data_IF_779796124132
#
_entry.id   IF_779796124132
#
_cell.length_a   1.000
_cell.length_b   1.000
_cell.length_c   1.000
_cell.angle_alpha   90.00
_cell.angle_beta   90.00
_cell.angle_gamma   90.00
#
_symmetry.space_group_name_H-M   'P 1'
#
loop_
_entity.id
_entity.type
_entity.pdbx_description
1 polymer ?
#
# COMPACT_ATOMS: atom_id res chain seq x y z
N UNK A 1 10.11 14.78 13.06
CA UNK A 1 9.95 13.45 12.25
C UNK A 1 11.19 12.83 11.62
N UNK A 2 11.25 11.68 12.57
CA UNK A 2 13.09 10.60 12.03
C UNK A 2 12.72 10.47 10.50
N UNK A 3 13.65 10.53 9.75
CA UNK A 3 13.07 9.87 8.16
C UNK A 3 13.39 8.37 8.42
N UNK A 4 12.08 7.93 7.53
CA UNK A 4 11.85 6.34 7.87
C UNK A 4 13.03 6.22 6.82
N UNK A 5 13.79 5.07 7.44
CA UNK A 5 14.69 4.03 6.54
C UNK A 5 14.03 2.82 5.88
N UNK A 6 14.07 3.18 4.48
CA UNK A 6 13.31 2.17 3.75
C UNK A 6 14.62 1.28 3.41
N UNK A 7 15.86 1.38 4.09
CA UNK A 7 16.50 0.00 3.81
C UNK A 7 15.98 -1.10 4.18
N UNK A 8 15.29 -1.37 4.97
CA UNK A 8 14.72 -2.75 5.44
C UNK A 8 13.96 -3.21 4.42
N UNK A 9 13.05 -2.45 3.41
CA UNK A 9 12.02 -3.19 2.15
C UNK A 9 12.92 -3.53 1.68
N UNK A 10 12.35 -4.76 1.00
CA UNK A 10 13.40 -5.73 0.26
C UNK A 10 13.54 -5.25 -1.27
N UNK A 11 14.86 -5.63 -1.29
CA UNK A 11 15.19 -5.07 -3.29
C UNK A 11 14.37 -5.37 -3.86
N UNK A 12 13.61 -6.54 -4.11
CA UNK A 12 12.57 -6.92 -5.15
C UNK A 12 10.99 -5.76 -4.68
N UNK A 13 10.70 -5.66 -3.41
CA UNK A 13 9.58 -4.47 -3.55
C UNK A 13 10.01 -2.86 -3.82
N UNK A 14 11.37 -2.54 -3.64
CA UNK A 14 12.04 -1.37 -4.22
C UNK A 14 11.98 -1.28 -5.94
N UNK A 15 12.58 -2.37 -6.41
CA UNK A 15 12.50 -2.36 -7.85
C UNK A 15 11.29 -3.08 -8.37
N UNK A 16 10.09 -3.03 -7.87
CA UNK A 16 9.14 -3.76 -8.52
C UNK A 16 7.92 -2.22 -8.29
N UNK A 17 8.36 -1.13 -7.17
CA UNK A 17 7.29 -0.08 -6.58
C UNK A 17 7.75 0.96 -6.70
N UNK A 18 9.40 0.95 -7.15
CA UNK A 18 10.40 2.20 -7.04
C UNK A 18 9.50 4.01 -6.62
N UNK A 19 8.56 4.14 -7.69
CA UNK A 19 7.64 5.25 -7.69
C UNK A 19 6.52 5.32 -6.90
N UNK A 20 5.78 4.13 -6.59
CA UNK A 20 4.30 4.04 -6.03
C UNK A 20 4.78 4.13 -4.53
N UNK A 21 6.28 3.07 -4.17
CA UNK A 21 5.79 2.98 -2.94
C UNK A 21 5.96 3.85 -1.87
N UNK A 22 6.27 4.86 -2.07
CA UNK A 22 6.59 5.88 -1.19
C UNK A 22 4.60 5.88 -0.63
N UNK A 23 4.08 6.32 -2.08
CA UNK A 23 2.88 6.59 -1.45
C UNK A 23 1.59 5.64 -1.23
N UNK A 24 2.33 4.36 -1.53
CA UNK A 24 2.11 3.25 -0.35
C UNK A 24 1.85 2.56 0.65
N UNK A 25 3.06 3.16 1.03
CA UNK A 25 3.66 2.78 2.08
C UNK A 25 2.84 3.91 2.96
N UNK A 26 2.87 5.41 2.99
CA UNK A 26 2.39 6.10 3.55
C UNK A 26 0.56 6.37 3.54
N UNK A 27 -0.03 5.45 2.69
CA UNK A 27 -1.26 5.04 2.61
C UNK A 27 -1.73 3.97 3.61
N UNK A 28 -0.41 2.93 4.19
CA UNK A 28 -0.13 1.71 4.56
C UNK A 28 0.00 2.53 6.07
N UNK A 29 0.94 3.42 6.64
CA UNK A 29 0.93 3.67 7.82
C UNK A 29 0.09 5.04 7.93
N UNK A 30 -0.82 5.49 7.41
CA UNK A 30 -2.12 6.20 7.56
C UNK A 30 -3.42 5.48 7.77
N UNK A 31 -2.89 4.07 7.39
CA UNK A 31 -4.41 3.30 8.17
C UNK A 31 -4.14 2.98 9.58
N UNK A 32 -2.89 2.44 9.47
CA UNK A 32 -2.49 2.40 11.05
C UNK A 32 -2.43 3.38 12.35
N UNK A 33 -2.30 4.75 11.81
CA UNK A 33 -2.23 5.85 12.68
C UNK A 33 -3.88 5.66 13.01
N UNK A 34 -4.61 5.73 11.67
CA UNK A 34 -5.99 6.11 12.04
C UNK A 34 -6.67 4.97 13.12
N UNK A 35 -6.28 3.78 13.00
CA UNK A 35 -6.56 2.47 13.89
C UNK A 35 -6.48 2.94 15.23
N UNK A 36 -5.37 3.41 15.56
CA UNK A 36 -4.42 4.11 16.57
C UNK A 36 -5.54 4.86 17.62
N UNK A 37 -5.39 5.92 16.43
CA UNK A 37 -6.72 7.37 16.85
C UNK A 37 -7.27 6.70 17.06
N UNK A 38 -8.46 5.43 16.47
CA UNK A 38 -9.66 5.45 16.93
C UNK A 38 -10.43 4.73 18.13
N UNK A 39 -8.95 3.90 18.45
CA UNK A 39 -8.97 3.14 19.81
C UNK A 39 -8.65 3.97 20.92
N UNK A 40 -7.86 4.81 20.62
CA UNK A 40 -7.20 5.51 22.26
C UNK A 40 -8.09 6.52 22.63
N UNK A 41 -9.38 5.81 23.12
CA UNK A 41 -9.96 6.71 24.45
C UNK A 41 -9.32 6.60 25.17
N UNK A 42 -9.10 8.08 26.22
CA UNK A 42 -8.31 8.27 27.13
C UNK A 42 -8.32 7.22 28.19
N UNK A 43 -8.95 5.84 28.28
CA UNK A 43 -8.65 5.39 29.42
C UNK A 43 -7.37 4.25 29.45
N UNK A 44 -6.87 4.45 30.57
CA UNK A 44 -5.56 4.06 30.95
C UNK A 44 -5.69 2.62 30.20
N UNK A 45 -6.30 1.53 30.18
CA UNK A 45 -6.24 0.45 29.54
C UNK A 45 -5.83 0.12 28.13
N UNK A 46 -6.81 1.00 27.52
CA UNK A 46 -6.14 1.60 26.27
C UNK A 46 -4.79 1.95 25.65
N UNK A 47 -4.17 2.69 26.67
CA UNK A 47 -2.77 2.90 26.28
C UNK A 47 -1.99 1.96 26.74
N UNK A 48 -1.94 1.32 28.11
CA UNK A 48 -1.26 -0.16 27.62
C UNK A 48 -1.50 -1.08 26.97
N UNK A 49 -2.48 -1.26 26.65
CA UNK A 49 -2.76 -2.25 25.28
C UNK A 49 -2.23 -1.88 24.18
N UNK A 50 -2.26 -0.23 23.62
CA UNK A 50 -1.39 0.47 22.65
C UNK A 50 -0.28 -0.13 22.94
N UNK A 51 0.65 0.17 23.89
CA UNK A 51 2.23 -0.37 23.90
C UNK A 51 2.42 -2.27 23.28
N UNK A 52 1.88 -2.49 23.78
CA UNK A 52 1.87 -4.47 23.97
C UNK A 52 1.39 -4.66 21.99
N UNK A 53 0.19 -3.48 21.56
CA UNK A 53 0.20 -3.70 20.66
C UNK A 53 1.36 -3.76 19.36
N UNK A 54 1.83 -2.06 19.63
CA UNK A 54 3.21 -1.71 18.89
C UNK A 54 4.72 -2.48 19.72
N UNK A 55 4.86 -3.06 20.20
CA UNK A 55 5.69 -3.96 20.51
C UNK A 55 5.58 -5.01 19.74
N UNK A 56 4.27 -5.83 19.62
CA UNK A 56 3.86 -6.73 18.78
C UNK A 56 3.96 -6.67 16.96
N UNK A 57 3.75 -5.54 16.83
CA UNK A 57 3.87 -4.93 15.49
C UNK A 57 5.29 -5.00 15.12
N UNK A 58 6.10 -4.32 15.78
CA UNK A 58 7.89 -4.03 15.62
C UNK A 58 8.24 -5.63 15.77
N UNK A 59 7.85 -6.54 16.90
CA UNK A 59 8.47 -7.83 16.70
C UNK A 59 8.84 -8.60 15.58
N UNK A 60 9.59 -9.53 15.07
CA UNK A 60 9.54 -10.50 14.34
C UNK A 60 9.45 -10.41 12.88
N UNK A 61 9.71 -9.32 12.32
CA UNK A 61 9.49 -8.74 11.06
C UNK A 61 8.18 -8.53 10.64
N UNK A 62 6.80 -8.59 12.09
CA UNK A 62 5.67 -8.51 11.29
C UNK A 62 5.22 -7.55 10.87
N UNK A 63 5.66 -6.21 10.93
CA UNK A 63 5.20 -4.77 10.43
C UNK A 63 5.68 -4.86 8.93
N UNK A 64 6.90 -5.65 8.57
CA UNK A 64 7.04 -6.10 6.90
C UNK A 64 5.91 -6.42 6.19
N UNK A 65 5.75 -7.84 7.20
CA UNK A 65 4.77 -8.86 6.88
C UNK A 65 3.36 -8.42 6.23
N UNK A 66 3.42 -7.50 7.18
CA UNK A 66 2.05 -6.50 7.27
C UNK A 66 1.74 -5.68 6.08
N UNK A 67 2.71 -4.67 6.07
CA UNK A 67 2.77 -4.29 4.44
C UNK A 67 3.31 -5.53 3.25
N UNK A 68 3.61 -6.02 3.13
CA UNK A 68 3.37 -7.14 1.90
C UNK A 68 2.41 -7.67 1.56
N UNK A 69 1.63 -8.21 2.61
CA UNK A 69 0.29 -8.74 2.81
C UNK A 69 -0.59 -7.29 1.95
N UNK A 70 -1.01 -6.26 2.78
CA UNK A 70 -1.53 -5.46 2.08
C UNK A 70 -1.08 -4.57 0.75
N UNK A 71 0.29 -4.83 0.46
CA UNK A 71 0.78 -4.56 -1.09
C UNK A 71 0.40 -5.96 -1.67
N UNK A 72 0.19 -6.97 -2.08
CA UNK A 72 -0.52 -8.45 -2.37
C UNK A 72 -1.95 -8.43 -2.76
N UNK A 73 -2.59 -7.97 -1.80
CA UNK A 73 -4.46 -8.09 -1.75
C UNK A 73 -4.84 -5.96 -2.99
N UNK A 74 -3.79 -5.21 -2.81
CA UNK A 74 -4.18 -4.34 -3.39
C UNK A 74 -3.93 -4.81 -4.88
N UNK A 75 -2.86 -5.81 -5.09
CA UNK A 75 -2.64 -5.99 -6.44
C UNK A 75 -3.25 -6.87 -6.83
N UNK A 76 -3.78 -8.16 -6.23
CA UNK A 76 -4.87 -8.65 -6.39
C UNK A 76 -6.38 -8.27 -7.01
N UNK A 77 -6.74 -7.50 -6.04
CA UNK A 77 -7.73 -6.78 -6.22
C UNK A 77 -7.57 -5.46 -7.78
N UNK A 78 -6.59 -4.75 -7.73
CA UNK A 78 -6.14 -4.21 -8.82
C UNK A 78 -6.21 -4.79 -9.94
N UNK A 79 -5.52 -6.22 -10.30
CA UNK A 79 -5.73 -7.03 -11.30
C UNK A 79 -7.06 -7.47 -11.18
N UNK A 80 -8.04 -7.95 -10.48
CA UNK A 80 -9.47 -7.96 -10.83
C UNK A 80 -10.27 -7.14 -11.49
N UNK A 81 -10.12 -5.72 -10.91
CA UNK A 81 -10.62 -4.67 -11.97
C UNK A 81 -10.27 -4.44 -12.93
N UNK A 82 -9.06 -4.58 -13.61
CA UNK A 82 -8.19 -3.76 -14.29
C UNK A 82 -8.21 -4.92 -15.64
N UNK A 83 -7.42 -5.99 -14.90
CA UNK A 83 -6.86 -7.57 -15.68
C UNK A 83 -5.23 -7.19 -15.93
N UNK A 84 -4.91 -6.06 -15.59
CA UNK A 84 -3.46 -5.37 -15.09
C UNK A 84 -2.85 -5.31 -13.96
N UNK A 85 -1.69 -6.04 -14.00
CA UNK A 85 -1.00 -6.30 -12.92
C UNK A 85 0.26 -4.44 -12.35
N UNK A 86 0.63 -4.04 -11.60
CA UNK A 86 0.69 -3.02 -10.98
C UNK A 86 2.41 -2.70 -11.89
N UNK A 87 2.79 -3.76 -11.82
CA UNK A 87 4.10 -3.74 -12.93
C UNK A 87 3.91 -3.71 -14.25
N UNK A 88 3.46 -3.99 -15.33
CA UNK A 88 2.67 -3.91 -16.56
C UNK A 88 2.24 -2.40 -16.21
N UNK A 89 1.88 -1.99 -15.51
CA UNK A 89 1.07 0.12 -15.61
C UNK A 89 2.27 0.62 -15.64
N UNK A 90 3.41 0.27 -14.43
CA UNK A 90 4.50 0.87 -14.38
C UNK A 90 5.53 0.79 -15.77
N UNK A 91 5.45 -0.36 -16.36
CA UNK A 91 6.21 -0.76 -17.92
C UNK A 91 5.34 -0.08 -18.98
N UNK A 92 4.35 0.20 -18.88
CA UNK A 92 3.05 1.03 -19.26
C UNK A 92 3.91 2.85 -19.42
N UNK A 93 3.60 3.32 -18.60
CA UNK A 93 4.12 4.52 -18.29
C UNK A 93 5.74 4.82 -18.43
N UNK A 94 6.67 3.86 -18.33
CA UNK A 94 8.12 3.93 -18.69
C UNK A 94 8.43 3.86 -19.94
N UNK A 95 6.79 2.92 -20.87
CA UNK A 95 7.48 2.85 -22.45
C UNK A 95 7.05 4.55 -23.31
N UNK A 96 6.46 5.11 -22.39
CA UNK A 96 5.88 6.61 -22.86
C UNK A 96 6.65 7.44 -22.68
N UNK A 97 7.55 7.48 -21.63
CA UNK A 97 8.77 8.22 -21.58
C UNK A 97 10.05 8.08 -22.49
N UNK A 98 9.75 6.69 -23.01
CA UNK A 98 10.85 5.96 -23.88
C UNK A 98 10.15 6.25 -25.71
N UNK A 99 8.82 6.36 -25.64
CA UNK A 99 8.36 6.39 -27.09
C UNK A 99 8.02 8.03 -27.30
N UNK A 100 8.03 8.85 -26.07
CA UNK A 100 8.37 10.35 -26.67
C UNK A 100 9.69 10.83 -26.70
N UNK A 101 10.84 10.02 -26.14
CA UNK A 101 12.13 10.49 -26.39
C UNK A 101 12.62 10.20 -28.39
N UNK A 102 12.04 8.97 -28.58
CA UNK A 102 12.38 8.62 -30.09
C UNK A 102 11.61 9.68 -30.98
N UNK A 103 10.15 10.05 -30.70
CA UNK A 103 9.50 10.52 -31.94
C UNK A 103 9.05 12.51 -31.84
N UNK A 104 9.00 13.20 -32.61
CA UNK A 104 8.29 13.75 -33.03
C UNK A 104 6.93 14.65 -32.44
N UNK A 105 6.97 14.72 -31.43
CA UNK A 105 5.42 15.20 -30.66
C UNK A 105 4.68 16.44 -31.11
N UNK A 106 5.69 16.77 -32.02
CA UNK A 106 4.72 17.94 -33.01
C UNK A 106 3.58 17.26 -33.80
N UNK A 107 4.12 15.96 -34.06
CA UNK A 107 3.04 15.37 -34.46
C UNK A 107 1.34 14.90 -34.02
N UNK A 108 0.67 15.09 -35.01
CA UNK A 108 -0.33 15.01 -34.41
C UNK A 108 -1.33 13.92 -34.23
N UNK A 109 -0.72 12.33 -34.70
CA UNK A 109 -1.15 11.44 -34.45
C UNK A 109 -0.35 10.75 -33.39
N UNK A 110 1.05 10.92 -33.05
CA UNK A 110 1.64 10.87 -32.21
C UNK A 110 1.56 11.53 -30.88
N UNK A 111 0.87 12.73 -30.93
CA UNK A 111 0.48 13.56 -29.74
C UNK A 111 -1.36 12.85 -29.15
N UNK A 112 -1.66 12.68 -30.23
CA UNK A 112 -3.23 12.25 -29.95
C UNK A 112 -3.17 10.43 -29.55
N UNK A 113 -2.44 9.40 -29.60
CA UNK A 113 -1.79 8.71 -28.91
C UNK A 113 -1.03 8.28 -27.87
N UNK A 114 -0.19 9.78 -27.28
CA UNK A 114 -0.21 9.94 -26.74
C UNK A 114 -1.22 10.08 -25.29
N UNK A 115 -1.55 11.30 -25.39
CA UNK A 115 -3.24 11.67 -24.90
C UNK A 115 -4.17 10.60 -24.54
N UNK A 116 -4.49 9.73 -25.43
CA UNK A 116 -5.08 8.32 -24.76
C UNK A 116 -4.60 7.12 -23.81
N UNK A 117 -2.94 7.23 -24.30
CA UNK A 117 -2.60 6.86 -23.29
C UNK A 117 -2.18 7.02 -21.37
N UNK A 118 -2.01 8.40 -22.15
CA UNK A 118 -1.81 9.00 -20.59
C UNK A 118 -3.24 8.87 -19.84
N UNK A 119 -4.43 9.30 -20.77
CA UNK A 119 -5.72 9.25 -20.01
C UNK A 119 -6.02 7.63 -19.39
N UNK A 120 -6.11 6.94 -20.31
CA UNK A 120 -5.34 5.12 -20.01
C UNK A 120 -5.04 5.26 -18.40
N UNK A 121 -3.52 5.94 -18.22
CA UNK A 121 -2.56 5.82 -17.01
C UNK A 121 -3.56 6.17 -16.24
N UNK A 122 -3.93 7.94 -16.54
CA UNK A 122 -4.43 8.45 -15.27
C UNK A 122 -5.72 7.70 -14.38
N UNK A 123 -6.27 6.87 -15.10
CA UNK A 123 -7.72 6.25 -14.98
C UNK A 123 -7.53 4.70 -14.40
N UNK A 124 -6.24 4.07 -14.72
CA UNK A 124 -5.89 3.16 -13.73
C UNK A 124 -4.81 3.33 -12.54
N UNK A 125 -4.08 4.95 -12.53
CA UNK A 125 -3.71 5.39 -11.38
C UNK A 125 -4.83 5.64 -10.28
N UNK A 126 -6.12 6.04 -10.41
CA UNK A 126 -6.77 6.52 -10.18
C UNK A 126 -7.65 5.58 -9.17
N UNK A 127 -8.04 4.10 -9.52
CA UNK A 127 -7.79 2.71 -9.54
C UNK A 127 -7.16 2.56 -8.62
N UNK A 128 -6.32 2.50 -9.21
CA UNK A 128 -5.18 2.03 -7.93
C UNK A 128 -5.05 2.27 -6.81
N UNK A 129 -4.93 3.86 -6.65
CA UNK A 129 -5.44 4.90 -5.50
C UNK A 129 -6.43 4.60 -4.58
N UNK A 130 -7.50 4.01 -5.17
CA UNK A 130 -8.86 3.93 -4.65
C UNK A 130 -8.39 2.76 -3.77
N UNK A 131 -8.25 1.91 -4.67
CA UNK A 131 -8.05 0.43 -4.03
C UNK A 131 -7.06 0.17 -3.00
N UNK A 132 -5.61 1.17 -2.76
CA UNK A 132 -4.97 1.00 -1.59
C UNK A 132 -5.34 1.82 -0.64
N UNK A 133 -6.18 3.25 -0.24
CA UNK A 133 -7.40 3.45 0.22
C UNK A 133 -8.06 2.65 1.19
N UNK A 134 -8.77 2.07 -0.01
CA UNK A 134 -9.83 0.84 0.38
C UNK A 134 -9.26 0.12 1.77
N UNK A 135 -8.44 -0.70 0.77
CA UNK A 135 -7.58 -1.64 1.88
C UNK A 135 -6.62 -1.09 3.40
N UNK A 136 -6.12 0.45 2.63
CA UNK A 136 -5.69 0.64 4.45
C UNK A 136 -6.94 1.14 5.33
N UNK A 137 -8.10 1.47 4.92
CA UNK A 137 -9.42 1.30 5.82
C UNK A 137 -9.52 -0.03 6.73
N UNK A 138 -9.17 -1.33 6.01
CA UNK A 138 -8.76 -2.96 6.25
C UNK A 138 -7.84 -2.74 7.65
N UNK A 139 -6.87 -2.34 7.41
CA UNK A 139 -5.72 -2.11 8.12
C UNK A 139 -6.30 -1.14 9.47
N UNK A 140 -6.47 -0.23 9.08
CA UNK A 140 -6.66 0.78 10.40
C UNK A 140 -7.90 -0.36 11.51
N UNK A 141 -9.28 -1.09 11.17
CA UNK A 141 -10.01 -1.70 11.80
C UNK A 141 -9.14 -2.81 12.19
N UNK A 142 -7.87 -3.35 11.27
CA UNK A 142 -7.34 -4.78 12.32
C UNK A 142 -6.65 -3.55 13.67
N UNK A 143 -5.86 -2.87 13.36
CA UNK A 143 -4.97 -1.95 13.84
C UNK A 143 -6.20 -1.99 15.44
N UNK A 144 -7.28 -1.35 14.94
CA UNK A 144 -8.22 -0.81 16.19
C UNK A 144 -8.69 -2.04 16.82
N UNK A 145 -8.56 -3.17 16.55
CA UNK A 145 -9.68 -3.95 16.84
C UNK A 145 -8.05 -4.89 17.76
N UNK A 146 -7.42 -4.74 16.98
CA UNK A 146 -5.97 -5.24 18.01
C UNK A 146 -5.73 -5.07 19.63
N UNK A 147 -5.93 -3.13 19.34
CA UNK A 147 -5.45 -2.27 20.45
C UNK A 147 -6.53 -2.15 21.52
N UNK A 148 -8.20 -2.51 21.02
CA UNK A 148 -9.02 -2.66 21.81
C UNK A 148 -9.10 -4.75 22.76
N UNK A 149 -8.70 -5.21 21.81
CA UNK A 149 -8.58 -6.44 22.38
C UNK A 149 -7.34 -7.43 22.08
N UNK A 150 -6.70 -7.22 22.62
CA UNK A 150 -5.05 -7.74 21.81
C UNK A 150 -5.02 -9.17 21.46
N UNK A 151 -5.43 -10.02 22.82
CA UNK A 151 -5.63 -11.03 22.76
C UNK A 151 -6.51 -12.12 21.66
N UNK A 152 -7.74 -11.31 21.50
CA UNK A 152 -8.39 -11.95 20.64
C UNK A 152 -8.52 -11.98 19.55
N UNK A 153 -7.98 -10.63 18.74
CA UNK A 153 -7.48 -10.12 17.52
C UNK A 153 -6.08 -10.56 17.07
N UNK A 154 -5.52 -10.71 17.75
CA UNK A 154 -4.04 -11.35 16.87
C UNK A 154 -4.30 -12.66 16.07
N UNK A 155 -4.98 -13.49 16.23
CA UNK A 155 -5.54 -14.18 15.36
C UNK A 155 -6.22 -13.93 14.11
N UNK A 156 -6.84 -12.50 13.79
CA UNK A 156 -7.34 -12.04 12.68
C UNK A 156 -5.97 -11.41 12.19
N UNK A 157 -5.40 -11.01 12.53
CA UNK A 157 -3.97 -9.78 12.42
C UNK A 157 -3.02 -11.10 11.67
N UNK A 158 -2.61 -12.93 12.67
CA UNK A 158 -1.64 -13.47 12.08
C UNK A 158 -2.26 -13.93 10.30
N UNK A 159 -3.57 -14.02 10.48
CA UNK A 159 -4.71 -14.57 9.03
C UNK A 159 -4.27 -13.36 8.49
N UNK A 160 -4.29 -12.45 8.77
CA UNK A 160 -4.11 -11.00 7.49
C UNK A 160 -3.29 -11.17 6.93
N UNK A 161 -1.89 -11.24 7.39
CA UNK A 161 -0.35 -11.54 7.48
C UNK A 161 0.31 -12.36 6.51
N UNK A 162 -1.07 -13.51 6.48
CA UNK A 162 -0.55 -14.84 5.77
C UNK A 162 0.11 -16.08 6.91
N UNK A 163 0.13 -15.64 7.94
CA UNK A 163 1.05 -16.56 9.04
C UNK A 163 -0.22 -17.88 9.15
N UNK A 164 0.15 -19.11 8.15
CA UNK A 164 -1.08 -20.20 8.52
C UNK A 164 -0.53 -20.54 10.33
N UNK A 165 -2.32 -20.67 10.90
CA UNK A 165 -2.49 -21.27 11.91
C UNK A 165 -1.92 -22.99 12.12
#
# INVERSE_FOLDING_TARGET
>A
MEKIDYSTISRDVKREYDLLICPLTEIFYSGILKGIDSSVDNKKENIDNLKIVLEYLMSENRLERFLEAYLKRVEEKFYEETGYTISKLLEIGYKILGFVRNKDIRDRNVRHLLNIRIKDEDKYLDTFIKLSMEESKKVADIVKNLIKHPEQYKKDFEEYIGYKS
#
